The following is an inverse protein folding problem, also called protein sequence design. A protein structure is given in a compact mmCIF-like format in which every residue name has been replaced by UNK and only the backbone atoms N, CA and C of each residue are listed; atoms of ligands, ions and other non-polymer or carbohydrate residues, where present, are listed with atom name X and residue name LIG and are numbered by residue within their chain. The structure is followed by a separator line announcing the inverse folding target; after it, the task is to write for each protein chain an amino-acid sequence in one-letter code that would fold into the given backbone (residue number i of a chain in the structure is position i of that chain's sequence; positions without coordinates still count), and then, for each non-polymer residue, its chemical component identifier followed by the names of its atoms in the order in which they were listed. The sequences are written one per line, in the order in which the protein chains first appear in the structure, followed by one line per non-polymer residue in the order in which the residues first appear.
data_IF_163196104033
#
_entry.id   IF_163196104033
#
_cell.length_a   1.000
_cell.length_b   1.000
_cell.length_c   1.000
_cell.angle_alpha   90.00
_cell.angle_beta   90.00
_cell.angle_gamma   90.00
#
_symmetry.space_group_name_H-M   'P 1'
#
loop_
_entity.id
_entity.type
_entity.pdbx_description
1 polymer ?
#
# COMPACT_ATOMS: atom_id res chain seq x y z
N UNK A 1 -45.17 -100.98 13.20
CA UNK A 1 -45.31 -99.06 14.07
C UNK A 1 -43.94 -99.22 13.43
N UNK A 2 -44.59 -98.36 12.00
CA UNK A 2 -44.10 -97.15 11.42
C UNK A 2 -42.81 -96.32 11.76
N UNK A 3 -42.73 -95.36 11.12
CA UNK A 3 -42.98 -94.53 10.03
C UNK A 3 -41.42 -94.14 8.98
N UNK A 4 -42.14 -93.95 7.66
CA UNK A 4 -41.67 -92.89 6.23
C UNK A 4 -40.35 -92.68 6.09
N UNK A 5 -39.86 -93.19 5.06
CA UNK A 5 -38.91 -92.28 4.77
C UNK A 5 -39.15 -90.90 4.43
N UNK A 6 -38.71 -89.73 4.50
CA UNK A 6 -38.59 -88.05 3.35
C UNK A 6 -37.36 -88.14 3.15
N UNK A 7 -36.83 -88.38 2.63
CA UNK A 7 -35.71 -87.34 1.69
C UNK A 7 -36.10 -87.11 -0.39
N UNK A 8 -36.76 -85.92 -0.15
CA UNK A 8 -36.91 -85.55 -1.30
C UNK A 8 -38.05 -84.12 -1.47
N UNK A 9 -37.69 -83.11 -0.24
CA UNK A 9 -38.65 -82.07 -0.45
C UNK A 9 -38.26 -81.28 0.32
N UNK A 10 -36.86 -80.31 0.10
CA UNK A 10 -36.20 -79.14 0.91
C UNK A 10 -35.52 -78.82 -0.38
N UNK A 11 -35.76 -78.88 -1.75
CA UNK A 11 -34.84 -78.65 -2.53
C UNK A 11 -34.97 -77.45 -3.65
N UNK A 12 -36.60 -78.36 -3.84
CA UNK A 12 -37.16 -77.16 -5.39
C UNK A 12 -37.72 -75.76 -4.91
N UNK A 13 -37.90 -75.67 -3.95
CA UNK A 13 -37.94 -73.66 -3.60
C UNK A 13 -36.43 -73.15 -3.91
N UNK A 14 -35.73 -73.86 -3.32
CA UNK A 14 -34.33 -72.79 -3.01
C UNK A 14 -34.08 -72.66 -4.88
N UNK A 15 -34.02 -74.31 -5.46
CA UNK A 15 -33.62 -74.38 -7.02
C UNK A 15 -34.66 -73.23 -7.87
N UNK A 16 -35.59 -73.21 -7.71
CA UNK A 16 -36.55 -71.69 -8.26
C UNK A 16 -36.01 -70.53 -7.57
N UNK A 17 -36.25 -70.44 -6.61
CA UNK A 17 -36.05 -68.63 -6.34
C UNK A 17 -34.25 -68.52 -6.92
N UNK A 18 -32.90 -69.69 -6.95
CA UNK A 18 -32.23 -69.01 -7.48
C UNK A 18 -32.37 -69.13 -9.04
N UNK A 19 -32.99 -69.75 -9.96
CA UNK A 19 -33.61 -69.69 -10.98
C UNK A 19 -34.22 -68.46 -11.74
N UNK A 20 -34.89 -67.69 -10.79
CA UNK A 20 -35.49 -66.29 -10.93
C UNK A 20 -34.69 -65.22 -10.62
N UNK A 21 -33.76 -65.16 -9.72
CA UNK A 21 -32.80 -64.39 -9.51
C UNK A 21 -31.89 -64.32 -10.48
N UNK A 22 -31.33 -65.74 -10.93
CA UNK A 22 -30.20 -65.55 -11.78
C UNK A 22 -30.77 -64.55 -13.35
N UNK A 23 -32.05 -65.13 -14.19
CA UNK A 23 -32.19 -64.53 -15.28
C UNK A 23 -32.24 -63.03 -15.01
N UNK A 24 -32.88 -62.59 -14.33
CA UNK A 24 -32.54 -60.61 -14.22
C UNK A 24 -31.18 -60.35 -14.08
N UNK A 25 -30.56 -60.62 -12.75
CA UNK A 25 -29.14 -60.86 -12.31
C UNK A 25 -27.90 -59.77 -13.10
N UNK A 26 -28.00 -60.58 -14.41
CA UNK A 26 -27.25 -60.27 -15.15
C UNK A 26 -27.56 -58.87 -15.71
N UNK A 27 -28.67 -58.65 -15.81
CA UNK A 27 -29.27 -57.22 -16.65
C UNK A 27 -28.89 -56.33 -15.28
N UNK A 28 -29.29 -56.42 -14.16
CA UNK A 28 -28.90 -55.51 -12.87
C UNK A 28 -27.47 -55.21 -12.92
N UNK A 29 -26.57 -55.97 -12.75
CA UNK A 29 -24.82 -55.97 -13.02
C UNK A 29 -24.36 -55.43 -13.87
N UNK A 30 -24.97 -55.49 -15.81
CA UNK A 30 -25.13 -54.70 -16.57
C UNK A 30 -25.22 -53.35 -16.29
N UNK A 31 -26.14 -53.05 -16.09
CA UNK A 31 -26.89 -51.90 -15.70
C UNK A 31 -26.03 -50.62 -14.80
N UNK A 32 -25.47 -51.58 -13.10
CA UNK A 32 -24.80 -51.17 -12.08
C UNK A 32 -23.83 -50.52 -12.80
N UNK A 33 -22.91 -51.67 -13.45
CA UNK A 33 -21.32 -51.36 -14.40
C UNK A 33 -21.73 -50.16 -15.13
N UNK A 34 -22.92 -50.20 -16.44
CA UNK A 34 -22.73 -48.67 -16.99
C UNK A 34 -23.08 -47.61 -16.37
N UNK A 35 -23.77 -47.44 -15.03
CA UNK A 35 -23.71 -46.50 -13.99
C UNK A 35 -22.41 -45.91 -13.11
N UNK A 36 -21.52 -46.97 -13.16
CA UNK A 36 -20.36 -47.46 -12.80
C UNK A 36 -19.39 -46.02 -13.41
N UNK A 37 -19.38 -46.84 -14.63
CA UNK A 37 -18.45 -46.71 -15.71
C UNK A 37 -18.99 -44.55 -15.94
N UNK A 38 -20.28 -44.58 -15.99
CA UNK A 38 -20.20 -42.92 -16.36
C UNK A 38 -19.96 -42.07 -15.19
N UNK A 39 -20.05 -42.67 -14.09
CA UNK A 39 -19.49 -42.10 -12.49
C UNK A 39 -18.21 -41.98 -12.81
N UNK A 40 -17.49 -42.49 -13.42
CA UNK A 40 -16.07 -42.83 -13.57
C UNK A 40 -15.81 -41.58 -14.59
N UNK A 41 -16.70 -41.44 -15.24
CA UNK A 41 -15.99 -40.42 -16.93
C UNK A 41 -16.37 -39.33 -16.03
N UNK A 42 -17.58 -39.20 -15.36
CA UNK A 42 -17.61 -37.69 -14.77
C UNK A 42 -16.60 -37.42 -13.69
N UNK A 43 -16.18 -38.07 -13.09
CA UNK A 43 -14.95 -37.79 -12.41
C UNK A 43 -13.96 -37.43 -13.31
N UNK A 44 -13.50 -38.05 -14.05
CA UNK A 44 -12.15 -37.56 -14.92
C UNK A 44 -12.18 -36.26 -15.40
N UNK A 45 -13.65 -35.97 -16.01
CA UNK A 45 -13.81 -34.94 -16.13
C UNK A 45 -13.87 -33.46 -15.79
N UNK A 46 -13.80 -33.63 -14.68
CA UNK A 46 -14.03 -32.57 -13.48
C UNK A 46 -12.84 -32.87 -12.79
N UNK A 47 -12.03 -33.88 -12.69
CA UNK A 47 -10.59 -34.20 -12.10
C UNK A 47 -9.43 -32.96 -12.96
N UNK A 48 -9.85 -33.71 -14.18
CA UNK A 48 -8.93 -32.28 -15.41
C UNK A 48 -9.30 -30.98 -15.61
N UNK A 49 -10.65 -30.96 -15.64
CA UNK A 49 -11.27 -29.34 -15.43
C UNK A 49 -10.65 -28.54 -14.40
N UNK A 50 -10.52 -29.14 -13.12
CA UNK A 50 -9.99 -28.75 -11.78
C UNK A 50 -8.35 -28.84 -12.00
N UNK A 51 -7.76 -29.89 -12.34
CA UNK A 51 -6.20 -29.65 -13.15
C UNK A 51 -5.81 -28.52 -13.59
N UNK A 52 -6.76 -28.06 -15.10
CA UNK A 52 -7.05 -26.59 -15.85
C UNK A 52 -6.51 -25.78 -15.05
N UNK A 53 -8.33 -25.11 -14.53
CA UNK A 53 -8.27 -24.20 -13.19
C UNK A 53 -6.74 -24.07 -12.29
N UNK A 54 -6.03 -25.45 -11.85
CA UNK A 54 -4.96 -24.79 -11.00
C UNK A 54 -3.92 -24.29 -11.94
N UNK A 55 -3.64 -25.23 -13.12
CA UNK A 55 -2.34 -24.10 -14.00
C UNK A 55 -2.57 -23.40 -14.18
N UNK A 56 -4.03 -22.56 -14.87
CA UNK A 56 -3.83 -21.33 -15.06
C UNK A 56 -4.00 -20.59 -13.56
N UNK A 57 -3.79 -21.25 -12.60
CA UNK A 57 -4.30 -20.36 -11.73
C UNK A 57 -2.59 -20.16 -11.04
N UNK A 58 -1.28 -21.08 -10.88
CA UNK A 58 -0.27 -21.06 -10.73
C UNK A 58 0.66 -20.19 -12.24
N UNK A 59 -0.34 -20.14 -13.06
CA UNK A 59 1.03 -19.26 -14.28
C UNK A 59 0.41 -18.06 -13.56
N UNK A 60 -1.08 -17.70 -13.81
CA UNK A 60 -0.98 -16.51 -13.36
C UNK A 60 -0.30 -15.75 -11.89
N UNK A 61 -0.52 -16.51 -11.23
CA UNK A 61 0.85 -16.38 -9.62
C UNK A 61 2.47 -16.38 -10.59
N UNK A 62 2.50 -16.95 -11.05
CA UNK A 62 4.42 -16.95 -12.10
C UNK A 62 4.18 -15.46 -12.21
N UNK A 63 3.30 -15.26 -13.29
CA UNK A 63 3.35 -13.94 -13.86
C UNK A 63 3.50 -12.62 -12.88
N UNK A 64 2.31 -12.52 -11.69
CA UNK A 64 2.45 -11.57 -11.58
C UNK A 64 3.68 -11.33 -10.55
N UNK A 65 4.27 -12.54 -9.94
CA UNK A 65 5.72 -12.68 -8.91
C UNK A 65 7.11 -12.52 -10.31
N UNK A 66 6.65 -12.65 -11.44
CA UNK A 66 7.79 -11.94 -12.30
C UNK A 66 7.51 -10.48 -12.51
N UNK A 67 6.31 -9.56 -12.31
CA UNK A 67 6.29 -8.13 -12.32
C UNK A 67 6.54 -7.82 -11.16
N UNK A 68 6.47 -8.61 -10.16
CA UNK A 68 6.61 -7.96 -8.85
C UNK A 68 8.42 -7.65 -8.47
N UNK A 69 8.75 -8.79 -8.86
CA UNK A 69 10.43 -9.27 -9.09
C UNK A 69 10.78 -7.89 -10.07
N UNK A 70 10.12 -7.66 -10.68
CA UNK A 70 10.98 -6.57 -12.65
C UNK A 70 10.24 -5.08 -11.42
N UNK A 71 9.35 -4.96 -10.47
CA UNK A 71 9.29 -3.94 -9.96
C UNK A 71 10.18 -3.72 -8.94
N UNK A 72 10.16 -4.85 -7.93
CA UNK A 72 11.79 -4.48 -7.20
C UNK A 72 12.76 -3.85 -7.45
N UNK A 73 13.16 -4.88 -8.84
CA UNK A 73 14.49 -4.55 -9.44
C UNK A 73 14.62 -2.86 -9.44
N UNK A 74 13.90 -2.42 -10.05
CA UNK A 74 13.21 -0.59 -10.49
C UNK A 74 13.65 -0.14 -9.64
N UNK A 75 12.99 -0.70 -8.12
CA UNK A 75 13.26 0.50 -6.47
C UNK A 75 14.28 0.21 -6.53
N UNK A 76 15.01 -0.89 -6.30
CA UNK A 76 16.56 -0.56 -5.89
C UNK A 76 16.96 -0.03 -6.75
N UNK A 77 17.27 0.02 -8.07
CA UNK A 77 17.90 0.78 -8.61
C UNK A 77 17.67 2.74 -8.80
N UNK A 78 16.64 2.66 -8.58
CA UNK A 78 16.19 4.45 -8.04
C UNK A 78 16.51 4.73 -6.46
N UNK A 79 16.41 3.29 -5.31
CA UNK A 79 17.05 4.12 -4.70
C UNK A 79 18.56 4.42 -4.20
N UNK A 80 18.81 3.16 -5.34
CA UNK A 80 20.98 3.32 -5.13
C UNK A 80 21.31 3.95 -6.30
N UNK A 81 20.10 4.96 -7.31
CA UNK A 81 20.48 6.55 -7.80
C UNK A 81 20.41 7.49 -6.88
N UNK A 82 19.38 7.58 -6.24
CA UNK A 82 18.72 8.67 -5.10
C UNK A 82 19.87 8.53 -4.05
N UNK A 83 20.54 7.48 -3.08
CA UNK A 83 21.80 7.22 -2.15
C UNK A 83 22.66 7.71 -2.96
N UNK A 84 23.07 7.80 -4.11
CA UNK A 84 24.21 8.34 -4.53
C UNK A 84 24.04 9.66 -4.53
N UNK A 85 23.28 10.10 -5.42
CA UNK A 85 22.78 11.65 -5.01
C UNK A 85 23.27 12.29 -3.95
N UNK A 86 22.22 12.24 -2.72
CA UNK A 86 22.08 12.18 -1.67
C UNK A 86 23.65 12.04 -0.92
N UNK A 87 24.62 11.26 -1.87
CA UNK A 87 26.06 11.26 -0.84
C UNK A 87 26.66 12.27 -1.59
N UNK A 88 26.44 12.81 -3.00
CA UNK A 88 27.19 13.79 -3.67
C UNK A 88 26.65 15.08 -2.70
N UNK A 89 25.69 15.70 -2.14
CA UNK A 89 25.25 16.73 -1.46
C UNK A 89 25.60 16.53 -0.32
N UNK A 90 25.69 15.27 0.86
CA UNK A 90 25.89 15.11 2.00
C UNK A 90 27.64 15.93 2.10
N UNK A 91 28.25 15.24 0.73
CA UNK A 91 30.02 15.27 0.97
C UNK A 91 30.39 16.52 0.50
N UNK A 92 29.11 17.65 -0.02
CA UNK A 92 29.92 19.30 -0.01
C UNK A 92 29.85 19.67 1.35
N UNK A 93 30.62 19.66 1.91
CA UNK A 93 30.85 20.31 2.89
C UNK A 93 31.72 22.11 2.45
N UNK A 94 30.99 23.03 2.53
CA UNK A 94 30.90 23.92 2.21
C UNK A 94 32.38 24.85 2.56
N UNK A 95 33.57 24.99 1.90
CA UNK A 95 34.71 25.33 2.58
C UNK A 95 34.69 26.61 2.81
N UNK A 96 35.45 26.83 3.67
CA UNK A 96 35.48 28.54 4.43
C UNK A 96 35.25 29.34 3.10
N UNK A 97 36.09 29.74 1.97
CA UNK A 97 35.72 30.52 1.20
C UNK A 97 34.73 30.45 0.58
N UNK A 98 33.60 29.33 0.22
CA UNK A 98 32.72 29.37 -0.01
C UNK A 98 31.42 29.57 0.54
N UNK A 99 31.91 29.47 2.01
CA UNK A 99 31.01 30.20 3.21
C UNK A 99 31.13 31.75 2.81
N UNK A 100 32.41 32.57 2.73
CA UNK A 100 32.70 33.44 3.09
C UNK A 100 31.65 34.20 1.24
N UNK A 101 32.13 33.71 0.19
CA UNK A 101 31.46 34.12 -0.69
C UNK A 101 30.02 34.25 -0.96
N UNK A 102 29.28 33.20 -0.34
CA UNK A 102 27.83 33.10 -0.18
C UNK A 102 27.71 34.00 0.95
N UNK A 103 28.20 34.42 1.92
CA UNK A 103 28.20 35.32 2.80
C UNK A 103 27.76 36.81 2.57
N UNK A 104 28.87 37.14 1.81
CA UNK A 104 29.07 38.51 0.77
C UNK A 104 27.96 38.63 -0.60
N UNK A 105 27.62 37.66 -0.95
CA UNK A 105 26.93 37.97 -1.54
C UNK A 105 25.13 38.21 -1.35
N UNK A 106 24.94 37.75 0.06
CA UNK A 106 23.76 37.44 0.86
C UNK A 106 23.92 38.75 1.45
N UNK A 107 24.80 39.54 1.62
CA UNK A 107 24.99 40.80 2.60
C UNK A 107 24.72 41.77 0.89
N UNK A 108 25.15 42.03 0.17
CA UNK A 108 25.49 42.37 -1.41
C UNK A 108 23.64 42.50 -1.38
N UNK A 109 22.92 41.31 -1.88
CA UNK A 109 21.31 41.69 -1.80
C UNK A 109 20.74 41.81 -1.14
N UNK A 110 21.11 41.95 0.51
CA UNK A 110 20.56 42.25 1.67
C UNK A 110 20.72 44.37 1.30
N UNK A 111 22.13 44.54 0.75
CA UNK A 111 22.24 45.96 0.40
C UNK A 111 21.15 46.43 -0.33
N UNK A 112 21.00 45.47 -1.95
CA UNK A 112 20.32 45.82 -2.81
C UNK A 112 19.07 46.16 -2.31
N UNK A 113 18.38 45.49 -1.46
CA UNK A 113 16.84 45.91 -0.96
C UNK A 113 16.23 47.06 -0.15
N UNK A 114 16.02 48.08 -1.11
CA UNK A 114 15.50 49.45 -0.30
C UNK A 114 15.47 49.36 1.31
N UNK A 115 15.20 50.27 2.03
CA UNK A 115 14.97 50.51 3.27
C UNK A 115 13.59 50.07 3.34
N UNK A 116 12.73 50.77 2.31
CA UNK A 116 11.00 50.44 2.33
C UNK A 116 10.72 49.27 2.28
N UNK A 117 11.06 48.21 1.92
CA UNK A 117 10.86 46.91 1.54
C UNK A 117 11.30 46.05 2.81
N UNK A 118 12.50 46.77 3.01
CA UNK A 118 13.07 46.08 4.37
C UNK A 118 11.93 46.49 5.84
N UNK A 119 11.82 47.81 5.76
CA UNK A 119 10.90 48.49 6.83
C UNK A 119 9.46 47.95 6.56
N UNK A 120 8.65 47.44 5.31
CA UNK A 120 7.69 46.53 5.51
C UNK A 120 7.89 45.22 5.61
N UNK A 121 8.72 44.22 5.32
CA UNK A 121 8.90 43.10 5.73
C UNK A 121 8.56 42.99 7.71
N UNK A 122 9.39 43.72 8.32
CA UNK A 122 9.48 44.14 9.73
C UNK A 122 8.06 44.16 10.15
N UNK A 123 7.49 45.41 9.39
CA UNK A 123 6.22 45.27 10.26
C UNK A 123 5.29 44.90 10.05
N UNK A 124 5.23 44.03 8.27
CA UNK A 124 4.50 42.69 8.43
C UNK A 124 4.59 41.42 9.39
N UNK A 125 5.51 41.50 9.61
CA UNK A 125 6.03 40.04 10.79
C UNK A 125 5.24 40.82 11.97
N UNK A 126 5.88 42.05 12.28
CA UNK A 126 5.27 42.27 13.70
C UNK A 126 4.02 42.67 13.88
N UNK A 127 3.02 43.07 12.75
CA UNK A 127 1.57 42.49 12.69
C UNK A 127 1.41 41.21 13.07
N UNK A 128 1.16 40.26 12.17
CA UNK A 128 1.40 38.44 12.64
C UNK A 128 1.13 38.05 13.64
N UNK A 129 2.52 38.38 14.41
CA UNK A 129 2.84 38.08 15.49
C UNK A 129 1.51 38.57 16.48
N UNK A 130 1.56 40.23 16.50
CA UNK A 130 0.69 40.76 17.53
C UNK A 130 -1.24 40.04 17.05
N UNK A 131 -1.45 40.10 15.82
CA UNK A 131 -2.28 39.84 15.58
C UNK A 131 -3.09 38.43 16.20
N UNK A 132 -1.89 37.30 16.26
CA UNK A 132 -2.09 35.90 16.64
C UNK A 132 -2.67 36.18 18.24
N UNK A 133 -2.10 36.59 19.35
CA UNK A 133 -1.76 37.25 20.74
C UNK A 133 -3.00 37.95 21.08
N UNK A 134 -3.50 39.06 20.14
CA UNK A 134 -4.49 40.15 20.61
C UNK A 134 -5.31 40.39 19.47
N UNK A 135 -6.50 39.31 20.11
CA UNK A 135 -7.80 39.56 18.79
C UNK A 135 -8.65 40.99 19.12
N UNK A 136 -8.92 41.40 19.90
CA UNK A 136 -9.63 42.21 20.30
C UNK A 136 -8.82 43.71 19.77
N UNK A 137 -7.73 44.04 19.40
CA UNK A 137 -6.97 45.03 18.01
C UNK A 137 -7.59 45.27 17.33
N UNK A 138 -7.56 46.41 16.17
CA UNK A 138 -8.38 46.19 15.25
C UNK A 138 -7.18 46.18 14.24
N UNK A 139 -7.36 46.03 13.01
CA UNK A 139 -6.11 45.72 11.76
C UNK A 139 -5.91 47.17 12.01
N UNK A 140 -5.75 48.22 12.05
CA UNK A 140 -4.98 49.35 12.31
C UNK A 140 -4.81 49.68 13.14
N UNK A 141 -5.07 49.67 14.47
CA UNK A 141 -4.24 49.58 15.66
C UNK A 141 -3.31 48.92 15.92
N UNK A 142 -3.24 47.40 15.32
CA UNK A 142 -2.16 46.45 14.78
C UNK A 142 -1.32 47.39 14.41
N UNK A 143 -1.71 47.71 13.10
CA UNK A 143 -0.26 48.39 11.89
C UNK A 143 0.43 49.20 12.86
N UNK A 144 0.01 50.31 13.53
CA UNK A 144 0.31 51.33 14.13
C UNK A 144 1.22 50.84 14.96
N UNK A 145 0.79 50.04 15.94
CA UNK A 145 1.71 49.36 16.91
C UNK A 145 3.03 48.96 16.55
N UNK A 146 2.82 47.75 15.59
CA UNK A 146 3.78 47.32 14.18
C UNK A 146 4.76 48.14 13.34
N UNK A 147 4.42 49.38 13.54
CA UNK A 147 4.88 50.40 13.12
C UNK A 147 5.82 51.24 13.93
N UNK A 148 5.26 51.43 14.83
CA UNK A 148 6.05 52.19 16.35
C UNK A 148 7.12 51.33 16.40
N UNK A 149 6.75 49.89 16.96
CA UNK A 149 7.85 48.86 17.37
C UNK A 149 9.50 49.16 16.27
N UNK A 150 8.91 48.97 14.99
CA UNK A 150 9.91 49.79 13.89
C UNK A 150 11.10 50.53 13.90
N UNK A 151 9.66 51.57 13.54
CA UNK A 151 10.74 53.01 14.15
C UNK A 151 11.38 53.53 15.42
N UNK A 152 11.11 53.17 16.72
CA UNK A 152 11.64 52.85 17.91
C UNK A 152 12.97 52.43 18.27
N UNK A 153 12.69 50.87 17.41
CA UNK A 153 14.13 49.93 17.34
C UNK A 153 14.95 50.48 16.61
N UNK A 154 14.59 51.18 14.68
CA UNK A 154 15.60 51.79 14.02
C UNK A 154 16.22 52.99 15.00
N UNK A 155 15.11 54.14 16.15
CA UNK A 155 15.65 54.92 16.61
C UNK A 155 16.80 54.99 17.98
N UNK A 156 16.70 53.55 18.70
CA UNK A 156 17.52 52.98 19.43
C UNK A 156 18.68 52.24 18.68
N UNK A 157 18.89 52.08 17.40
CA UNK A 157 19.79 51.11 16.69
C UNK A 157 19.50 49.09 17.49
N UNK A 158 18.41 49.29 17.94
CA UNK A 158 17.64 47.64 18.07
C UNK A 158 17.57 47.36 16.42
N UNK A 159 17.97 45.85 16.50
CA UNK A 159 17.49 45.28 15.42
C UNK A 159 16.08 45.07 15.20
N UNK A 160 15.42 45.19 14.77
CA UNK A 160 13.98 44.99 14.60
C UNK A 160 13.09 43.91 14.39
N UNK A 161 13.92 42.52 14.11
CA UNK A 161 14.14 41.23 13.83
C UNK A 161 14.34 40.27 15.46
N UNK A 162 15.21 41.09 15.79
CA UNK A 162 14.64 40.56 17.58
C UNK A 162 13.69 40.87 18.67
N UNK A 163 13.32 42.12 18.46
CA UNK A 163 12.12 42.66 19.09
C UNK A 163 11.26 42.22 18.46
N UNK A 164 10.97 41.66 16.83
CA UNK A 164 9.69 41.28 16.84
C UNK A 164 9.86 39.56 17.52
N UNK A 165 11.07 38.82 17.58
CA UNK A 165 10.84 37.33 18.18
C UNK A 165 10.81 37.40 19.82
N UNK A 166 10.42 38.40 20.69
CA UNK A 166 9.86 39.09 21.48
C UNK A 166 8.67 39.00 21.98
N UNK A 167 7.62 39.26 20.90
CA UNK A 167 6.41 39.59 20.99
C UNK A 167 5.82 38.11 21.51
N UNK A 168 5.08 38.53 22.27
CA UNK A 168 4.36 37.47 22.50
C UNK A 168 2.45 37.48 22.81
#
# INVERSE_FOLDING_TARGET
MSNKKSKGEKNDMVDSFREKINKNLGLVVLIFMSLIIILFITLQININNLSAQTEKHVENINLKNEKIVSINEKIVSRVEDLSNEVKKYSQVKIGRDQFTEIYMQLQELTGMISNEVKREYYITKAVKDISKNNSTLDSKSIYEISKTIYEESIRYNFNPLLITAIIK
#
